data_IF_255202462708
#
_entry.id   IF_255202462708
#
_cell.length_a   1.000
_cell.length_b   1.000
_cell.length_c   1.000
_cell.angle_alpha   90.00
_cell.angle_beta   90.00
_cell.angle_gamma   90.00
#
_symmetry.space_group_name_H-M   'P 1'
#
loop_
_entity.id
_entity.type
_entity.pdbx_description
1 polymer ?
#
# COMPACT_ATOMS: atom_id res chain seq x y z
N UNK A 1 15.18 -25.21 9.25
CA UNK A 1 15.12 -26.19 10.33
C UNK A 1 13.82 -27.01 10.21
N UNK A 2 14.08 -28.32 10.53
CA UNK A 2 12.62 -29.47 9.93
C UNK A 2 12.15 -29.08 11.03
N UNK A 3 12.57 -28.73 12.23
CA UNK A 3 11.43 -28.67 13.44
C UNK A 3 10.57 -27.58 13.01
N UNK A 4 10.48 -26.56 12.88
CA UNK A 4 9.75 -25.62 11.91
C UNK A 4 8.86 -25.60 11.44
N UNK A 5 9.21 -26.62 10.18
CA UNK A 5 8.56 -27.03 9.16
C UNK A 5 7.73 -27.95 9.62
N UNK A 6 7.83 -28.60 10.49
CA UNK A 6 6.97 -29.56 11.30
C UNK A 6 5.92 -29.08 12.39
N UNK A 7 5.99 -27.57 12.89
CA UNK A 7 5.40 -26.70 13.61
C UNK A 7 4.39 -26.26 12.74
N UNK A 8 4.60 -25.78 11.55
CA UNK A 8 4.26 -24.82 10.33
C UNK A 8 2.97 -25.64 9.73
N UNK A 9 3.34 -27.05 9.62
CA UNK A 9 2.42 -28.08 9.01
C UNK A 9 1.54 -28.14 9.62
N UNK A 10 1.79 -28.38 10.97
CA UNK A 10 0.56 -28.59 11.87
C UNK A 10 -0.22 -27.63 12.21
N UNK A 11 0.26 -26.10 12.16
CA UNK A 11 -1.00 -24.88 12.34
C UNK A 11 -1.21 -24.40 11.04
N UNK A 12 -0.22 -25.05 9.03
CA UNK A 12 -1.91 -25.14 8.78
C UNK A 12 -2.75 -25.68 8.08
N UNK A 13 -2.40 -27.03 8.95
CA UNK A 13 -3.66 -28.23 8.84
C UNK A 13 -4.86 -27.80 10.07
N UNK A 14 -4.44 -27.02 10.53
CA UNK A 14 -5.08 -26.42 11.43
C UNK A 14 -5.95 -25.37 10.80
N UNK A 15 -5.46 -24.68 9.93
CA UNK A 15 -6.35 -23.56 9.42
C UNK A 15 -6.52 -24.05 8.29
N UNK A 16 -6.47 -25.42 7.36
CA UNK A 16 -7.01 -25.68 6.70
C UNK A 16 -8.78 -26.34 6.44
N UNK A 17 -9.06 -25.24 5.52
CA UNK A 17 -10.44 -25.22 5.50
C UNK A 17 -10.96 -26.00 4.15
N UNK A 18 -11.21 -27.10 4.23
CA UNK A 18 -11.61 -28.31 3.16
C UNK A 18 -12.42 -27.68 2.38
N UNK A 19 -13.65 -26.70 2.78
CA UNK A 19 -14.19 -26.36 1.78
C UNK A 19 -13.82 -25.40 0.78
N UNK A 20 -12.67 -24.35 1.17
CA UNK A 20 -12.48 -23.39 0.58
C UNK A 20 -10.69 -24.41 -0.69
N UNK A 21 -9.97 -25.15 0.33
CA UNK A 21 -8.49 -26.03 -0.54
C UNK A 21 -8.95 -27.17 -0.38
N UNK A 22 -8.72 -28.01 -1.55
CA UNK A 22 -7.90 -29.16 -2.06
C UNK A 22 -6.72 -29.84 -1.64
N UNK A 23 -7.04 -31.23 -1.17
CA UNK A 23 -5.62 -31.40 -0.70
C UNK A 23 -4.78 -31.64 -1.59
N UNK A 24 -4.97 -31.53 -3.21
CA UNK A 24 -4.09 -31.09 -4.33
C UNK A 24 -3.77 -29.89 -4.58
N UNK A 25 -4.39 -29.24 -3.76
CA UNK A 25 -4.11 -27.73 -3.88
C UNK A 25 -3.17 -27.59 -2.82
N UNK A 26 -3.16 -28.06 -1.79
CA UNK A 26 -1.27 -28.33 -0.65
C UNK A 26 -0.55 -29.11 -1.21
N UNK A 27 -0.85 -29.91 -1.93
CA UNK A 27 0.37 -30.86 -2.22
C UNK A 27 1.14 -29.78 -3.54
N UNK A 28 0.51 -29.06 -4.53
CA UNK A 28 0.97 -27.76 -5.06
C UNK A 28 2.07 -26.84 -4.46
N UNK A 29 1.38 -26.31 -3.24
CA UNK A 29 1.92 -25.36 -2.69
C UNK A 29 3.23 -25.87 -1.95
N UNK A 30 3.08 -27.21 -1.13
CA UNK A 30 4.28 -27.80 -0.88
C UNK A 30 5.37 -28.07 -1.40
N UNK A 31 5.02 -28.39 -2.90
CA UNK A 31 5.93 -28.84 -4.31
C UNK A 31 6.58 -27.19 -4.58
N UNK A 32 5.98 -26.54 -4.61
CA UNK A 32 6.70 -25.21 -4.87
C UNK A 32 7.24 -24.46 -3.57
N UNK A 33 6.99 -24.88 -2.49
CA UNK A 33 8.27 -24.51 -1.35
C UNK A 33 9.23 -25.02 -1.42
N UNK A 34 9.06 -26.43 -1.57
CA UNK A 34 10.39 -27.64 -1.76
C UNK A 34 11.35 -27.22 -2.66
N UNK A 35 10.79 -26.59 -4.09
CA UNK A 35 11.17 -26.21 -5.63
C UNK A 35 12.00 -24.84 -5.24
N UNK A 36 11.69 -24.26 -4.36
CA UNK A 36 12.01 -22.77 -4.04
C UNK A 36 13.64 -23.42 -2.70
N UNK A 37 13.18 -23.89 -1.53
CA UNK A 37 14.13 -24.30 -0.83
C UNK A 37 15.28 -25.22 -1.79
N UNK A 38 15.33 -25.95 -2.55
CA UNK A 38 16.15 -26.62 -3.32
C UNK A 38 16.74 -25.65 -4.52
N UNK A 39 16.41 -24.11 -4.54
CA UNK A 39 16.93 -23.50 -5.47
C UNK A 39 16.54 -24.15 -6.90
N UNK A 40 15.71 -24.97 -7.15
CA UNK A 40 15.55 -25.77 -8.37
C UNK A 40 14.55 -24.45 -9.77
N UNK A 41 13.93 -23.74 -8.88
CA UNK A 41 13.33 -22.48 -9.21
C UNK A 41 13.48 -21.01 -9.10
N UNK A 42 13.54 -19.68 -9.51
CA UNK A 42 13.93 -18.57 -8.99
C UNK A 42 12.15 -18.09 -8.94
N UNK A 43 12.02 -17.49 -8.12
CA UNK A 43 10.77 -17.04 -7.09
C UNK A 43 10.69 -15.50 -6.71
N UNK A 44 10.62 -14.81 -7.73
CA UNK A 44 10.79 -13.16 -7.25
C UNK A 44 9.01 -13.00 -6.44
N UNK A 45 9.31 -12.18 -5.52
CA UNK A 45 8.49 -11.93 -4.47
C UNK A 45 7.62 -13.20 -3.50
N UNK A 46 8.82 -14.14 -3.24
CA UNK A 46 8.89 -15.55 -2.31
C UNK A 46 7.93 -14.65 -1.49
N UNK A 47 7.63 -16.01 -0.79
CA UNK A 47 6.72 -16.00 0.60
C UNK A 47 6.77 -15.30 1.85
N UNK A 48 8.34 -15.01 2.22
CA UNK A 48 8.64 -13.99 3.10
C UNK A 48 8.04 -12.76 2.67
N UNK A 49 7.49 -12.22 1.38
CA UNK A 49 7.11 -11.10 0.85
C UNK A 49 6.15 -10.46 1.61
N UNK A 50 5.13 -11.34 2.33
CA UNK A 50 3.88 -11.39 2.75
C UNK A 50 3.96 -10.70 4.23
N UNK A 51 5.44 -10.74 4.84
CA UNK A 51 5.97 -9.83 5.97
C UNK A 51 5.43 -8.10 5.58
N UNK A 52 6.64 -7.70 4.65
CA UNK A 52 6.37 -6.30 4.21
C UNK A 52 5.06 -5.96 3.83
N UNK A 53 4.35 -6.94 3.01
CA UNK A 53 2.29 -6.87 2.62
C UNK A 53 2.05 -6.23 3.55
N UNK A 54 2.20 -7.18 4.85
CA UNK A 54 1.33 -6.65 5.82
C UNK A 54 1.34 -5.10 6.49
N UNK A 55 0.38 -4.44 6.63
CA UNK A 55 0.25 -3.10 6.88
C UNK A 55 0.94 -2.76 8.43
N UNK A 56 0.73 -3.74 9.34
CA UNK A 56 1.41 -3.57 10.87
C UNK A 56 3.00 -3.51 10.50
N UNK A 57 3.64 -3.78 9.30
CA UNK A 57 5.09 -3.11 9.35
C UNK A 57 5.80 -1.63 9.61
N UNK A 58 4.50 -0.57 9.17
CA UNK A 58 4.69 0.52 9.67
C UNK A 58 4.77 0.69 11.19
N UNK A 59 3.62 0.49 11.80
CA UNK A 59 3.76 0.37 13.27
C UNK A 59 4.78 -0.03 13.65
N UNK A 60 5.37 -1.61 13.20
CA UNK A 60 7.05 -2.17 13.91
C UNK A 60 8.03 -1.29 13.81
N UNK A 61 7.80 -0.63 12.55
CA UNK A 61 8.94 0.47 12.35
C UNK A 61 9.00 1.47 13.54
N UNK A 62 7.58 2.29 13.93
CA UNK A 62 7.38 2.82 14.69
C UNK A 62 7.86 1.91 16.76
N UNK A 63 7.94 1.34 16.40
CA UNK A 63 8.67 0.37 18.28
C UNK A 63 9.79 1.02 18.67
N UNK A 64 9.10 1.60 19.50
CA UNK A 64 10.66 1.48 20.59
C UNK A 64 11.69 0.11 20.45
N UNK A 65 11.22 -0.69 20.17
CA UNK A 65 12.50 -2.04 20.26
C UNK A 65 12.96 -1.91 18.95
N UNK A 66 12.49 -2.04 17.81
CA UNK A 66 12.91 -1.48 16.50
C UNK A 66 13.82 -0.23 16.15
N UNK A 67 13.27 0.89 17.01
CA UNK A 67 14.39 1.75 17.32
C UNK A 67 15.81 1.83 17.39
N UNK A 68 15.63 1.30 18.46
CA UNK A 68 16.63 0.56 19.59
C UNK A 68 17.72 0.04 18.60
N UNK A 69 17.45 -0.51 18.00
CA UNK A 69 18.56 -1.61 17.38
C UNK A 69 18.94 -0.79 15.41
N UNK A 70 18.32 -0.22 15.19
CA UNK A 70 18.60 1.06 13.73
C UNK A 70 19.73 2.10 14.24
N UNK A 71 20.39 2.37 13.08
CA UNK A 71 21.13 3.81 13.54
C UNK A 71 20.44 5.03 13.18
N UNK A 72 21.25 6.60 13.64
CA UNK A 72 20.57 7.54 13.50
C UNK A 72 19.69 7.74 12.16
N UNK A 73 20.61 7.54 11.09
CA UNK A 73 20.21 7.79 9.70
C UNK A 73 18.70 7.00 9.32
N UNK A 74 18.91 6.01 9.71
CA UNK A 74 17.63 5.03 9.58
C UNK A 74 16.36 5.14 10.28
N UNK A 75 16.55 5.70 11.67
CA UNK A 75 15.74 6.31 12.34
C UNK A 75 14.86 7.36 11.78
N UNK A 76 16.34 8.60 11.17
CA UNK A 76 15.60 9.67 10.25
C UNK A 76 14.63 9.24 9.36
N UNK A 77 15.00 8.32 8.41
CA UNK A 77 14.29 8.34 7.25
C UNK A 77 13.09 7.59 7.84
N UNK A 78 13.12 6.84 8.42
CA UNK A 78 11.50 6.30 9.43
C UNK A 78 10.72 7.59 9.50
N UNK A 79 11.28 8.62 10.61
CA UNK A 79 10.38 9.66 10.57
C UNK A 79 10.38 10.87 9.92
N UNK A 80 10.89 10.90 8.60
CA UNK A 80 10.50 11.53 6.85
C UNK A 80 9.79 10.77 6.56
N UNK A 81 9.63 9.57 6.17
CA UNK A 81 9.02 8.48 5.14
C UNK A 81 8.05 7.96 5.70
N UNK A 82 7.86 7.55 7.00
CA UNK A 82 6.97 6.28 7.02
C UNK A 82 6.09 7.02 7.78
N UNK A 83 4.96 7.17 7.43
CA UNK A 83 3.93 7.46 8.10
C UNK A 83 3.24 6.72 9.44
N UNK A 84 2.97 7.66 10.45
CA UNK A 84 2.34 6.74 11.88
C UNK A 84 0.87 5.47 11.14
N UNK A 85 1.60 5.06 11.88
CA UNK A 85 0.64 3.56 11.93
C UNK A 85 0.08 3.08 13.37
N UNK A 86 -1.50 2.53 13.71
CA UNK A 86 -0.95 1.94 14.44
C UNK A 86 -2.62 1.08 14.36
N UNK A 87 -2.59 0.11 15.37
CA UNK A 87 -4.27 -0.47 15.55
C UNK A 87 -5.17 0.11 15.62
N UNK A 88 -6.13 0.01 14.91
CA UNK A 88 -7.54 0.40 14.85
C UNK A 88 -7.91 0.02 16.36
N UNK A 89 -7.74 0.43 17.38
CA UNK A 89 -8.23 -0.02 18.88
C UNK A 89 -8.03 0.66 19.99
N UNK A 90 -9.31 1.11 20.73
CA UNK A 90 -8.88 1.45 21.82
C UNK A 90 -7.56 1.38 22.73
N UNK A 91 -7.24 0.35 22.89
CA UNK A 91 -5.78 0.32 23.60
C UNK A 91 -4.57 1.35 23.27
N UNK A 92 -4.87 1.27 21.93
CA UNK A 92 -3.74 2.16 21.01
C UNK A 92 -3.99 3.25 20.55
N UNK A 93 -5.00 3.51 20.26
CA UNK A 93 -5.05 4.94 19.81
C UNK A 93 -6.43 5.90 20.57
N UNK A 94 -6.39 6.98 20.63
CA UNK A 94 -7.96 7.71 20.65
C UNK A 94 -8.87 7.58 19.40
N UNK A 95 -9.62 7.28 19.91
CA UNK A 95 -10.69 6.84 18.76
C UNK A 95 -11.22 8.24 18.39
N UNK A 96 -11.83 8.85 19.59
CA UNK A 96 -12.40 10.15 19.46
C UNK A 96 -11.86 11.41 18.52
N UNK A 97 -10.51 11.58 19.39
CA UNK A 97 -9.38 12.22 18.36
C UNK A 97 -9.62 11.90 17.00
N UNK A 98 -9.55 10.31 16.30
CA UNK A 98 -9.42 10.15 15.21
C UNK A 98 -10.90 10.39 14.21
N UNK A 99 -12.18 10.13 15.24
CA UNK A 99 -13.09 10.56 14.84
C UNK A 99 -13.39 11.83 14.25
N UNK A 100 -12.68 12.81 14.95
CA UNK A 100 -12.48 14.56 14.96
C UNK A 100 -11.87 15.24 14.03
N UNK A 101 -10.96 14.39 13.33
CA UNK A 101 -9.77 14.49 12.26
C UNK A 101 -9.75 13.58 10.96
N UNK A 102 -11.43 13.79 10.47
CA UNK A 102 -11.20 12.91 9.15
C UNK A 102 -10.13 13.06 8.19
N UNK A 103 -9.53 14.31 7.96
CA UNK A 103 -8.66 15.03 6.84
C UNK A 103 -7.29 14.35 7.07
N UNK A 104 -7.07 13.84 8.41
CA UNK A 104 -5.71 13.80 8.81
C UNK A 104 -5.43 11.97 8.62
N UNK A 105 -6.51 11.35 8.29
CA UNK A 105 -6.59 10.07 8.78
C UNK A 105 -6.99 8.92 7.71
N UNK A 106 -6.35 7.57 7.41
CA UNK A 106 -6.84 6.72 6.62
C UNK A 106 -7.13 5.33 7.32
N UNK A 107 -8.00 4.54 6.84
CA UNK A 107 -7.99 3.46 7.90
C UNK A 107 -7.97 2.65 6.17
N UNK A 108 -7.22 1.34 7.14
CA UNK A 108 -7.04 0.28 5.76
C UNK A 108 -7.18 -0.94 6.76
N UNK A 109 -7.68 -2.25 6.21
CA UNK A 109 -7.26 -3.90 6.31
C UNK A 109 -5.80 -3.79 6.39
N UNK A 110 -5.42 -4.39 7.35
CA UNK A 110 -4.01 -4.62 7.60
C UNK A 110 -2.88 -5.51 6.81
N UNK A 111 -3.95 -6.77 6.20
CA UNK A 111 -3.13 -7.21 4.83
C UNK A 111 -4.31 -7.56 4.17
N UNK A 112 -5.05 -6.82 3.70
CA UNK A 112 -5.68 -7.07 2.13
C UNK A 112 -4.95 -6.21 1.12
N UNK A 113 -5.00 -6.65 0.00
CA UNK A 113 -4.30 -5.52 -1.53
C UNK A 113 -5.63 -4.79 -2.07
N UNK A 114 -5.60 -4.02 -2.83
CA UNK A 114 -6.27 -3.90 -4.34
C UNK A 114 -7.12 -2.56 -3.68
N UNK A 115 -6.85 -1.86 -2.50
CA UNK A 115 -7.68 -0.97 -1.87
C UNK A 115 -8.88 -1.26 -1.74
N UNK A 116 -9.41 -2.61 -0.97
CA UNK A 116 -10.34 -3.06 -0.72
C UNK A 116 -10.58 -2.72 1.00
N UNK A 117 -11.89 -2.21 0.91
CA UNK A 117 -12.04 -2.25 2.77
C UNK A 117 -11.04 -0.60 2.73
N UNK A 118 -10.16 -0.10 2.22
CA UNK A 118 -9.21 1.17 2.59
C UNK A 118 -10.30 2.67 2.39
N UNK A 119 -10.55 3.28 3.54
CA UNK A 119 -11.26 4.66 3.82
C UNK A 119 -10.44 5.93 4.09
N UNK A 120 -10.78 6.57 3.23
CA UNK A 120 -9.67 7.79 3.73
C UNK A 120 -10.62 8.73 4.26
N UNK A 121 -10.88 9.46 5.60
CA UNK A 121 -11.31 10.28 6.15
C UNK A 121 -11.66 11.69 5.29
N UNK A 122 -11.35 11.96 4.53
CA UNK A 122 -11.40 13.22 2.88
C UNK A 122 -12.34 12.80 2.17
N UNK A 123 -12.54 11.44 1.89
CA UNK A 123 -13.29 11.16 0.59
C UNK A 123 -14.62 10.74 1.36
N UNK A 124 -15.14 10.79 2.65
CA UNK A 124 -16.28 10.74 3.21
C UNK A 124 -16.99 11.94 3.08
N UNK A 125 -18.43 12.05 3.07
CA UNK A 125 -19.43 13.12 2.68
C UNK A 125 -19.49 13.81 3.65
N UNK A 126 -19.46 13.24 5.15
CA UNK A 126 -19.41 14.09 6.32
C UNK A 126 -18.40 13.45 7.08
N UNK A 127 -18.38 14.24 8.39
CA UNK A 127 -17.68 13.74 9.70
C UNK A 127 -18.44 12.90 10.15
N UNK A 128 -19.78 12.59 10.26
CA UNK A 128 -20.67 11.54 10.32
C UNK A 128 -20.46 9.90 9.79
N UNK A 129 -20.40 10.11 8.40
CA UNK A 129 -19.54 8.92 7.25
C UNK A 129 -18.38 8.12 8.25
N UNK A 130 -17.56 9.28 8.38
CA UNK A 130 -16.19 8.98 9.12
C UNK A 130 -16.22 8.55 9.99
N UNK A 131 -17.23 8.74 11.12
CA UNK A 131 -17.43 8.58 12.86
C UNK A 131 -17.73 6.92 12.46
N UNK A 132 -18.71 6.39 11.40
CA UNK A 132 -19.15 5.27 11.68
C UNK A 132 -18.34 4.32 10.88
N UNK A 133 -17.45 4.94 10.20
CA UNK A 133 -16.61 3.35 9.60
C UNK A 133 -15.43 3.54 10.34
N UNK A 134 -15.05 4.64 11.40
CA UNK A 134 -14.21 4.15 12.55
C UNK A 134 -15.06 3.28 13.50
N UNK A 135 -16.01 3.45 13.88
CA UNK A 135 -16.55 2.48 14.62
C UNK A 135 -17.04 1.03 14.69
N UNK A 136 -17.38 1.00 12.94
CA UNK A 136 -17.54 -0.49 12.15
C UNK A 136 -16.19 -1.33 11.99
N UNK A 137 -14.97 -0.16 12.04
CA UNK A 137 -13.78 -1.28 11.99
C UNK A 137 -13.12 -1.36 13.09
N UNK A 138 -13.31 -0.38 14.20
CA UNK A 138 -12.74 -0.39 15.26
C UNK A 138 -12.71 -2.18 15.71
N UNK A 139 -11.19 -2.56 16.94
CA UNK A 139 -10.98 -3.52 17.06
C UNK A 139 -11.17 -4.88 16.56
N UNK A 140 -11.23 -4.86 14.77
CA UNK A 140 -11.55 -5.69 13.73
C UNK A 140 -9.82 -5.66 13.33
N UNK A 141 -9.16 -6.53 12.31
CA UNK A 141 -8.05 -6.37 12.00
C UNK A 141 -7.50 -5.54 10.78
N UNK A 142 -7.40 -3.73 11.08
CA UNK A 142 -7.31 -2.38 10.84
C UNK A 142 -6.79 -1.47 11.44
N UNK A 143 -5.39 -1.13 10.60
CA UNK A 143 -4.64 -0.22 11.19
C UNK A 143 -5.47 1.43 10.37
N UNK A 144 -4.87 2.59 11.38
CA UNK A 144 -5.67 3.60 11.48
C UNK A 144 -3.57 4.60 11.02
N UNK A 145 -3.92 5.20 10.11
CA UNK A 145 -2.65 5.38 9.64
C UNK A 145 -3.03 7.38 8.83
N UNK A 146 -1.36 8.11 9.46
CA UNK A 146 -1.61 9.35 8.93
C UNK A 146 -1.71 9.42 7.43
N UNK A 147 -2.85 10.21 7.28
CA UNK A 147 -2.79 10.20 5.37
C UNK A 147 -1.66 11.07 4.85
N UNK A 148 -1.37 10.50 3.61
CA UNK A 148 0.00 11.32 3.13
C UNK A 148 -0.78 11.98 2.02
N UNK A 149 -0.49 13.45 1.83
CA UNK A 149 -1.11 14.19 0.43
C UNK A 149 -0.63 13.95 -0.53
N UNK A 150 -1.16 13.04 -1.33
CA UNK A 150 -0.49 13.15 -3.20
C UNK A 150 0.15 14.40 -3.77
N UNK A 151 1.17 14.23 -4.35
CA UNK A 151 1.23 15.19 -5.28
C UNK A 151 0.10 15.33 -6.03
N UNK A 152 -0.28 16.54 -6.23
CA UNK A 152 -1.16 16.57 -7.76
C UNK A 152 -1.13 17.24 -8.84
N UNK A 153 -1.17 16.79 -10.45
CA UNK A 153 -0.70 17.38 -11.22
C UNK A 153 -1.78 17.16 -12.36
N UNK A 154 -1.99 18.17 -13.87
CA UNK A 154 -2.85 18.47 -14.83
C UNK A 154 -2.41 16.94 -15.57
N UNK A 155 -3.74 16.11 -15.56
CA UNK A 155 -4.03 15.45 -16.17
C UNK A 155 -5.44 14.85 -17.38
N UNK A 156 -5.43 14.04 -17.96
CA UNK A 156 -6.98 13.63 -18.55
C UNK A 156 -7.06 12.25 -18.38
N UNK A 157 -8.41 12.04 -18.97
CA UNK A 157 -8.43 10.65 -18.52
C UNK A 157 -8.08 10.16 -19.78
N UNK A 158 -7.49 8.67 -20.29
CA UNK A 158 -7.02 8.36 -21.78
C UNK A 158 -7.97 8.04 -22.60
N UNK A 159 -9.52 7.81 -21.88
CA UNK A 159 -10.22 7.65 -23.49
C UNK A 159 -11.61 7.33 -22.54
N UNK A 160 -12.58 8.58 -22.79
CA UNK A 160 -12.73 9.27 -23.90
C UNK A 160 -11.70 10.70 -23.25
N UNK A 161 -10.98 11.09 -24.31
CA UNK A 161 -9.93 12.00 -23.96
C UNK A 161 -10.91 13.74 -23.11
N UNK A 162 -10.81 13.83 -22.41
CA UNK A 162 -11.27 14.77 -21.95
C UNK A 162 -10.27 15.99 -21.33
N UNK A 163 -11.20 17.49 -21.16
CA UNK A 163 -10.21 18.62 -20.53
C UNK A 163 -9.01 18.20 -19.74
N UNK A 164 -7.94 18.71 -19.20
CA UNK A 164 -7.09 18.91 -18.36
C UNK A 164 -7.84 19.17 -16.92
N UNK A 165 -7.74 18.21 -16.16
CA UNK A 165 -7.63 18.61 -14.72
C UNK A 165 -6.48 17.96 -13.76
N UNK A 166 -7.23 18.67 -12.11
CA UNK A 166 -6.15 18.04 -11.15
C UNK A 166 -6.07 16.95 -10.60
N UNK A 167 -5.08 15.74 -11.00
CA UNK A 167 -5.21 14.58 -10.64
C UNK A 167 -4.00 14.06 -9.46
N UNK A 168 -4.52 13.93 -8.54
CA UNK A 168 -3.44 12.92 -7.42
C UNK A 168 -2.38 11.83 -7.99
N UNK A 169 -1.38 12.18 -8.01
CA UNK A 169 0.14 11.22 -8.38
C UNK A 169 0.39 10.45 -7.24
N UNK A 170 0.40 8.84 -7.49
CA UNK A 170 1.12 7.79 -6.88
C UNK A 170 1.98 7.33 -7.42
N UNK A 171 3.41 7.28 -6.69
CA UNK A 171 4.89 6.85 -7.44
C UNK A 171 5.39 5.28 -6.88
N UNK A 172 5.12 4.32 -7.45
CA UNK A 172 5.45 3.39 -7.15
C UNK A 172 6.81 2.72 -7.41
N UNK A 173 7.74 2.35 -6.51
CA UNK A 173 9.03 2.12 -6.65
C UNK A 173 9.16 0.15 -6.20
N UNK A 174 9.92 0.16 -8.23
CA UNK A 174 10.28 -1.74 -7.46
C UNK A 174 11.39 -1.62 -7.13
N UNK A 175 11.55 -2.51 -6.09
CA UNK A 175 13.12 -2.94 -5.83
C UNK A 175 13.50 -4.31 -5.60
N UNK A 176 14.17 -4.73 -6.37
CA UNK A 176 14.86 -5.65 -6.53
C UNK A 176 16.10 -6.56 -6.03
N UNK A 177 16.51 -6.81 -4.77
CA UNK A 177 17.87 -7.54 -4.36
C UNK A 177 18.55 -5.91 -3.76
N UNK A 178 18.08 -4.90 -2.98
CA UNK A 178 18.13 -3.87 -2.50
C UNK A 178 18.46 -2.95 -3.71
N UNK A 179 18.32 -3.06 -4.95
CA UNK A 179 18.43 -2.07 -6.07
C UNK A 179 17.34 -1.48 -6.08
N UNK A 180 16.88 -0.54 -7.28
CA UNK A 180 15.94 0.35 -7.98
C UNK A 180 15.89 -0.52 -9.12
N UNK A 181 14.19 -1.50 -9.32
CA UNK A 181 14.25 -1.53 -10.90
C UNK A 181 13.66 -1.21 -11.74
N UNK A 182 12.80 -0.08 -11.21
CA UNK A 182 11.94 0.55 -12.01
C UNK A 182 10.74 1.74 -11.08
N UNK A 183 10.35 2.47 -11.83
CA UNK A 183 9.05 3.31 -11.66
C UNK A 183 8.10 3.58 -12.05
N UNK A 184 7.09 3.22 -11.87
CA UNK A 184 5.57 3.76 -12.30
C UNK A 184 4.96 4.58 -11.47
N UNK A 185 3.56 5.09 -12.12
CA UNK A 185 3.18 5.99 -11.49
C UNK A 185 1.77 5.44 -12.11
N UNK A 186 0.55 6.11 -11.01
CA UNK A 186 -1.07 5.67 -11.21
C UNK A 186 -0.87 7.25 -10.98
N UNK A 187 -2.16 7.51 -11.22
CA UNK A 187 -3.19 8.63 -11.67
C UNK A 187 -4.73 9.29 -11.16
N UNK A 188 -4.84 9.65 -10.14
CA UNK A 188 -6.89 9.47 -9.84
C UNK A 188 -7.09 10.55 -9.10
N UNK A 189 -8.41 10.87 -9.29
CA UNK A 189 -9.01 12.33 -8.83
C UNK A 189 -9.22 11.79 -7.42
N UNK A 190 -9.71 10.96 -6.57
CA UNK A 190 -9.53 10.71 -5.62
C UNK A 190 -9.07 10.70 -4.41
N UNK A 191 -8.98 10.95 -3.01
CA UNK A 191 -7.88 10.10 -2.32
C UNK A 191 -6.98 9.14 -2.56
N UNK A 192 -7.84 8.08 -2.44
CA UNK A 192 -7.65 6.93 -2.87
C UNK A 192 -7.59 6.41 -4.44
N UNK A 193 -6.35 6.14 -5.28
CA UNK A 193 -6.18 5.70 -6.34
C UNK A 193 -6.04 4.30 -6.70
N UNK A 194 -7.29 3.96 -7.49
CA UNK A 194 -7.72 2.79 -8.13
C UNK A 194 -8.39 2.68 -8.82
N UNK A 195 -8.04 1.28 -10.03
CA UNK A 195 -8.34 1.11 -10.72
C UNK A 195 -9.97 1.10 -11.52
N UNK A 196 -10.65 0.85 -10.88
CA UNK A 196 -12.33 0.10 -10.88
C UNK A 196 -12.49 1.34 -10.43
N UNK A 197 -12.15 2.52 -9.99
CA UNK A 197 -12.52 4.15 -8.99
C UNK A 197 -12.10 5.34 -9.94
N UNK A 198 -11.59 5.18 -11.28
CA UNK A 198 -11.25 5.86 -12.10
C UNK A 198 -9.64 6.01 -12.10
N UNK A 199 -9.13 5.13 -11.59
CA UNK A 199 -7.55 6.09 -11.47
C UNK A 199 -7.10 4.74 -12.54
N UNK A 200 -5.96 5.51 -13.34
CA UNK A 200 -5.24 5.04 -14.58
C UNK A 200 -3.72 5.05 -14.06
N UNK A 201 -3.09 4.68 -14.61
CA UNK A 201 -1.60 3.97 -14.89
C UNK A 201 -1.37 5.11 -15.80
N UNK A 202 -0.21 5.82 -15.63
CA UNK A 202 0.29 6.56 -16.51
C UNK A 202 1.73 6.63 -16.87
N UNK A 203 2.27 6.68 -18.14
CA UNK A 203 3.71 6.17 -18.82
C UNK A 203 4.71 6.93 -17.64
N UNK A 204 5.74 6.55 -17.24
CA UNK A 204 6.62 6.85 -16.40
C UNK A 204 8.33 6.78 -17.30
N UNK A 205 8.74 7.69 -17.23
CA UNK A 205 10.08 8.37 -17.64
C UNK A 205 10.79 9.12 -17.35
N UNK A 206 12.15 8.57 -17.21
CA UNK A 206 13.47 8.82 -16.50
C UNK A 206 14.03 10.04 -17.39
N UNK A 207 14.06 10.90 -17.33
CA UNK A 207 14.72 11.58 -17.80
C UNK A 207 15.90 12.27 -17.31
N UNK A 208 16.91 12.60 -18.14
CA UNK A 208 18.57 13.31 -17.05
C UNK A 208 18.33 14.79 -17.68
N UNK A 209 17.22 15.55 -17.09
CA UNK A 209 17.06 16.66 -16.91
C UNK A 209 17.01 17.54 -15.92
N UNK A 210 17.28 19.24 -15.55
CA UNK A 210 17.12 19.59 -14.66
C UNK A 210 16.03 20.32 -14.16
N UNK A 211 15.12 19.65 -13.36
CA UNK A 211 13.87 20.62 -13.01
C UNK A 211 13.86 21.42 -13.69
N UNK A 212 14.40 22.79 -12.89
CA UNK A 212 14.44 23.86 -13.30
C UNK A 212 14.35 24.22 -14.56
N UNK A 213 14.88 23.95 -15.66
CA UNK A 213 15.10 23.69 -16.60
C UNK A 213 13.50 23.23 -17.81
N UNK A 214 12.68 22.71 -16.92
CA UNK A 214 11.31 21.89 -17.97
C UNK A 214 10.64 23.65 -17.83
N UNK A 215 10.56 24.30 -18.45
CA UNK A 215 9.52 24.87 -18.29
C UNK A 215 8.31 24.68 -18.02
N UNK A 216 7.43 25.48 -17.15
CA UNK A 216 5.88 25.43 -16.73
C UNK A 216 5.09 24.88 -18.63
N UNK A 217 5.28 23.97 -18.30
CA UNK A 217 4.92 23.05 -19.29
C UNK A 217 2.88 22.69 -19.84
N UNK A 218 2.57 24.24 -19.46
CA UNK A 218 1.48 23.91 -19.44
C UNK A 218 0.87 22.76 -21.36
N UNK A 219 1.07 21.58 -20.93
CA UNK A 219 0.63 21.07 -22.36
C UNK A 219 -0.23 21.72 -23.22
N UNK A 220 -0.06 22.29 -23.98
CA UNK A 220 -1.02 23.37 -25.14
C UNK A 220 -0.92 21.49 -25.97
N UNK A 221 -2.05 20.87 -26.05
CA UNK A 221 -2.53 20.08 -26.79
C UNK A 221 -3.12 20.95 -28.53
N UNK A 222 -1.87 21.18 -28.99
CA UNK A 222 -1.91 21.74 -30.67
C UNK A 222 -2.85 21.22 -31.05
N UNK A 223 -4.15 21.54 -31.52
CA UNK A 223 -5.38 20.85 -32.58
C UNK A 223 -4.91 19.98 -33.27
N UNK A 224 -5.35 18.12 -32.51
CA UNK A 224 -4.94 16.63 -33.44
C UNK A 224 -5.88 16.56 -34.80
N UNK A 225 -6.60 18.25 -35.23
CA UNK A 225 -7.50 18.21 -36.37
C UNK A 225 -7.27 18.64 -37.39
N UNK A 226 -5.58 18.16 -37.72
CA UNK A 226 -5.03 18.07 -39.47
C UNK A 226 -4.89 17.01 -40.22
#
# INVERSE_FOLDING_TARGET
DPALLDALDGKLLETFDPAVHSEEHLTGVFALVKAVEESSICMEGGFITNIPHCKQVFQVMHAPETRSILSEEENAFIDAHIPVTNYLTASQVDLDAIKAAPMRWIIKPSDRSSSLGVFAGRDCADDAEWAKLVDAHTDDDYVVQTYCEQYAAPNTHPWPLEPLSSWNLLTGLFSYGEKLGGVYMRAGQRGIIVGYAGGVTVGTFLADCNLAEIPDQRIVLRDLDS
#
